data_IF_509200546355
#
_entry.id   IF_509200546355
#
_cell.length_a   1.000
_cell.length_b   1.000
_cell.length_c   1.000
_cell.angle_alpha   90.00
_cell.angle_beta   90.00
_cell.angle_gamma   90.00
#
_symmetry.space_group_name_H-M   'P 1'
#
loop_
_entity.id
_entity.type
_entity.pdbx_description
1 polymer ?
#
# COMPACT_ATOMS: atom_id res chain seq x y z
N UNK A 1 8.53 28.43 2.85
CA UNK A 1 8.06 26.89 2.20
C UNK A 1 6.64 26.70 2.84
N UNK A 2 5.80 26.45 1.87
CA UNK A 2 4.32 25.99 2.16
C UNK A 2 4.06 24.69 2.69
N UNK A 3 3.93 24.97 4.14
CA UNK A 3 3.73 23.97 5.14
C UNK A 3 2.62 24.03 6.05
N UNK A 4 1.46 22.90 6.25
CA UNK A 4 0.75 22.24 6.90
C UNK A 4 1.07 21.66 7.99
N UNK A 5 0.66 22.29 9.28
CA UNK A 5 0.44 21.46 10.71
C UNK A 5 -0.54 20.46 10.60
N UNK A 6 -0.03 19.91 10.99
CA UNK A 6 -0.95 17.93 11.29
C UNK A 6 -0.92 17.70 12.61
N UNK A 7 -1.91 17.71 13.33
CA UNK A 7 -1.87 16.78 14.52
C UNK A 7 -2.73 15.69 14.55
N UNK A 8 -2.40 14.51 14.94
CA UNK A 8 -3.03 13.42 15.01
C UNK A 8 -2.54 12.59 16.47
N UNK A 9 -3.07 11.18 16.38
CA UNK A 9 -2.78 10.55 17.81
C UNK A 9 -2.28 8.83 17.01
N UNK A 10 -1.98 8.14 18.07
CA UNK A 10 -0.84 6.51 17.60
C UNK A 10 -2.01 6.23 16.81
N UNK A 11 -3.04 5.85 16.28
CA UNK A 11 -3.74 5.19 15.32
C UNK A 11 -2.97 5.73 13.97
N UNK A 12 -3.57 7.24 13.83
CA UNK A 12 -3.43 7.62 12.39
C UNK A 12 -1.50 8.10 12.42
N UNK A 13 -0.52 8.12 13.65
CA UNK A 13 0.86 8.04 13.38
C UNK A 13 0.96 6.47 12.83
N UNK A 14 0.58 5.28 12.58
CA UNK A 14 0.84 4.14 12.38
C UNK A 14 0.30 4.01 11.17
N UNK A 15 -0.48 4.45 10.74
CA UNK A 15 -1.21 4.48 9.97
C UNK A 15 -0.07 5.68 8.42
N UNK A 16 -0.02 6.73 8.99
CA UNK A 16 0.35 7.81 8.42
C UNK A 16 1.74 7.25 8.28
N UNK A 17 2.38 7.11 8.67
CA UNK A 17 4.26 6.05 8.92
C UNK A 17 4.51 4.90 8.02
N UNK A 18 2.93 3.89 8.18
CA UNK A 18 2.75 2.56 6.72
C UNK A 18 2.56 3.74 5.49
N UNK A 19 1.78 4.84 5.16
CA UNK A 19 2.17 5.01 4.01
C UNK A 19 3.25 5.60 3.47
N UNK A 20 3.65 6.32 4.43
CA UNK A 20 4.91 6.89 4.16
C UNK A 20 5.97 6.30 3.45
N UNK A 21 6.07 4.50 4.30
CA UNK A 21 6.86 3.90 3.66
C UNK A 21 6.24 3.63 1.88
N UNK A 22 5.47 3.75 1.60
CA UNK A 22 4.79 3.36 0.10
C UNK A 22 5.25 4.46 -0.82
N UNK A 23 5.56 5.62 -0.34
CA UNK A 23 5.74 6.75 -1.54
C UNK A 23 7.54 6.86 -1.81
N UNK A 24 7.49 7.43 -3.29
CA UNK A 24 8.73 7.21 -3.49
C UNK A 24 10.14 7.79 -2.92
N UNK A 25 11.03 7.31 -2.73
CA UNK A 25 12.21 8.08 -2.22
C UNK A 25 13.28 8.55 -2.85
N UNK A 26 13.42 8.76 -4.23
CA UNK A 26 14.25 9.06 -4.85
C UNK A 26 14.43 10.71 -5.42
N UNK A 27 14.71 11.37 -5.82
CA UNK A 27 15.06 12.69 -6.30
C UNK A 27 14.02 12.43 -7.73
N UNK A 28 14.14 11.69 -8.37
CA UNK A 28 13.29 12.04 -9.64
C UNK A 28 12.04 11.70 -9.98
N UNK A 29 10.98 11.83 -8.93
CA UNK A 29 9.60 11.85 -9.22
C UNK A 29 8.85 12.48 -7.94
N UNK A 30 9.51 14.02 -7.60
CA UNK A 30 8.62 14.83 -6.72
C UNK A 30 7.50 14.48 -6.11
N UNK A 31 6.30 14.43 -6.97
CA UNK A 31 4.86 14.32 -7.10
C UNK A 31 4.84 13.22 -5.89
N UNK A 32 5.56 12.23 -6.19
CA UNK A 32 5.15 10.91 -5.45
C UNK A 32 6.03 10.79 -4.22
N UNK A 33 6.42 12.23 -3.77
CA UNK A 33 7.18 11.67 -1.95
C UNK A 33 6.27 11.68 -1.29
N UNK A 34 5.59 12.37 -1.56
CA UNK A 34 4.50 12.53 -0.45
C UNK A 34 3.13 11.79 -0.62
N UNK A 35 2.50 11.79 0.65
CA UNK A 35 0.86 11.63 0.77
C UNK A 35 -0.34 12.53 -0.19
N UNK A 36 -1.05 11.64 -1.11
CA UNK A 36 -1.87 12.27 -2.00
C UNK A 36 -3.52 12.29 -0.93
N UNK A 37 -4.15 13.46 -1.03
CA UNK A 37 -5.54 13.28 -0.59
C UNK A 37 -5.92 14.00 -1.55
N UNK A 38 -7.40 13.00 -1.61
CA UNK A 38 -8.67 13.25 -2.69
C UNK A 38 -9.73 12.63 -2.36
N UNK A 39 -10.75 13.19 -2.68
CA UNK A 39 -12.10 13.09 -2.68
C UNK A 39 -12.46 11.63 -1.06
N UNK A 40 -11.59 12.25 0.00
CA UNK A 40 -11.91 11.50 1.07
C UNK A 40 -10.76 10.13 1.14
N UNK A 41 -10.09 10.27 -0.06
CA UNK A 41 -9.11 9.43 0.03
C UNK A 41 -7.65 9.57 0.46
N UNK A 42 -6.65 9.08 1.02
CA UNK A 42 -4.97 8.67 0.94
C UNK A 42 -4.46 7.97 0.66
N UNK A 43 -3.33 8.43 -0.99
CA UNK A 43 -2.85 7.72 -1.86
C UNK A 43 -1.18 7.74 -1.36
N UNK A 44 -0.51 6.45 -1.63
CA UNK A 44 0.64 6.17 -1.67
C UNK A 44 1.17 5.66 -2.60
N UNK A 45 2.33 5.99 -3.18
CA UNK A 45 3.02 5.02 -4.16
C UNK A 45 4.08 5.40 -4.41
N UNK A 46 5.07 4.57 -4.67
CA UNK A 46 6.11 5.21 -5.69
C UNK A 46 6.39 4.56 -7.36
N UNK A 47 5.39 4.44 -7.68
CA UNK A 47 4.96 4.10 -9.00
C UNK A 47 5.13 2.45 -9.61
N UNK A 48 5.56 2.19 -8.54
CA UNK A 48 5.14 0.43 -8.84
C UNK A 48 4.47 -0.86 -7.81
N UNK A 49 4.28 0.11 -6.74
CA UNK A 49 2.59 -0.36 -5.80
C UNK A 49 2.35 0.97 -5.45
N UNK A 50 1.08 0.83 -5.23
CA UNK A 50 -0.10 1.75 -4.44
C UNK A 50 -0.93 1.47 -3.29
N UNK A 51 -0.71 2.25 -2.35
CA UNK A 51 -1.72 2.21 -1.50
C UNK A 51 -3.17 2.61 -1.49
N UNK A 52 -4.23 2.81 -1.50
CA UNK A 52 -5.26 3.56 -0.85
C UNK A 52 -5.96 3.18 0.19
N UNK A 53 -6.21 4.62 1.25
CA UNK A 53 -6.95 4.25 2.54
C UNK A 53 -8.13 5.34 2.36
N UNK A 54 -9.03 5.07 3.00
CA UNK A 54 -9.49 6.32 4.05
C UNK A 54 -9.17 7.54 4.14
N UNK A 55 -8.92 8.85 4.31
CA UNK A 55 -8.38 9.72 4.70
C UNK A 55 -8.31 9.52 6.37
N UNK A 56 -7.02 9.50 7.02
CA UNK A 56 -7.28 9.37 8.22
C UNK A 56 -7.56 11.26 8.95
N UNK A 57 -8.18 11.39 9.92
CA UNK A 57 -8.94 12.31 10.25
C UNK A 57 -7.58 13.79 10.13
N UNK A 58 -6.53 13.55 10.57
CA UNK A 58 -5.55 15.00 10.60
C UNK A 58 -5.71 15.37 8.83
N UNK A 59 -5.92 14.50 7.37
CA UNK A 59 -5.61 15.26 6.62
C UNK A 59 -7.31 15.63 6.05
N UNK A 60 -8.08 14.92 6.59
CA UNK A 60 -9.37 15.51 6.54
C UNK A 60 -9.85 16.58 5.81
N UNK A 61 -10.06 16.71 4.60
CA UNK A 61 -10.54 18.39 4.34
C UNK A 61 -9.43 19.05 3.80
N UNK A 62 -8.39 18.93 3.68
CA UNK A 62 -7.07 19.20 2.71
C UNK A 62 -6.76 19.07 1.21
N UNK A 63 -7.49 18.28 0.43
CA UNK A 63 -8.01 17.88 -0.55
C UNK A 63 -7.85 19.15 -1.76
N UNK A 64 -7.73 19.31 -2.66
CA UNK A 64 -6.76 18.08 -3.32
C UNK A 64 -5.19 18.69 -2.96
N UNK A 65 -4.69 17.75 -2.44
CA UNK A 65 -3.29 17.97 -1.41
C UNK A 65 -2.01 16.93 -1.49
N UNK A 66 -0.93 16.93 -2.02
CA UNK A 66 0.21 16.06 -1.44
C UNK A 66 1.30 17.08 -0.36
N UNK A 67 1.19 16.10 1.12
CA UNK A 67 1.75 16.34 1.77
C UNK A 67 2.88 15.70 2.04
N UNK A 68 4.25 15.67 2.08
CA UNK A 68 5.57 15.23 2.61
C UNK A 68 5.96 16.09 3.92
N UNK A 69 6.74 15.03 4.96
CA UNK A 69 7.37 15.16 5.95
C UNK A 69 7.07 13.79 7.02
N UNK A 70 8.12 14.07 8.15
CA UNK A 70 8.38 12.53 8.78
C UNK A 70 7.17 13.19 10.18
N UNK A 71 6.71 11.62 10.56
CA UNK A 71 5.79 11.41 11.56
C UNK A 71 6.16 10.46 12.36
N UNK A 72 6.30 11.37 13.26
CA UNK A 72 7.28 10.47 14.83
C UNK A 72 6.49 9.30 15.66
N UNK A 73 6.48 8.10 16.11
CA UNK A 73 5.43 7.45 16.76
C UNK A 73 4.77 7.79 17.53
N UNK A 74 3.50 7.66 18.12
CA UNK A 74 2.62 7.82 18.99
C UNK A 74 2.14 9.53 18.92
N UNK A 75 1.49 10.22 19.72
CA UNK A 75 0.76 11.30 19.35
C UNK A 75 1.67 12.20 18.39
N UNK A 76 1.54 13.31 17.96
CA UNK A 76 2.01 13.98 17.22
C UNK A 76 1.72 15.23 16.94
N UNK A 77 2.30 16.32 16.57
CA UNK A 77 1.90 17.60 16.00
C UNK A 77 3.29 17.92 15.40
N UNK A 78 3.30 18.27 13.68
CA UNK A 78 3.96 18.28 13.23
C UNK A 78 4.24 19.04 11.84
N UNK A 79 4.58 19.98 11.40
CA UNK A 79 4.44 20.71 9.97
C UNK A 79 4.77 19.37 8.67
N UNK A 80 4.32 19.16 7.92
CA UNK A 80 4.41 18.82 6.37
C UNK A 80 4.36 20.18 5.46
N UNK A 81 5.23 19.42 4.70
CA UNK A 81 5.61 20.54 3.27
C UNK A 81 4.66 19.92 2.13
N UNK A 82 3.73 20.62 1.57
CA UNK A 82 3.07 21.13 0.41
C UNK A 82 4.17 20.35 -0.71
N UNK A 83 3.58 19.43 -1.67
CA UNK A 83 4.18 19.43 -2.78
C UNK A 83 3.75 20.36 -3.97
N UNK A 84 3.80 21.18 -4.61
CA UNK A 84 3.41 21.82 -5.76
C UNK A 84 3.45 21.07 -6.93
N UNK A 85 3.36 19.58 -7.09
CA UNK A 85 3.54 18.95 -8.33
C UNK A 85 2.13 18.33 -8.65
N UNK A 86 1.93 17.98 -9.89
CA UNK A 86 0.84 17.09 -10.21
C UNK A 86 0.82 15.91 -9.95
N UNK A 87 -0.01 15.27 -8.84
CA UNK A 87 -0.17 13.94 -8.76
C UNK A 87 -0.48 12.82 -10.13
N UNK A 88 -0.30 11.88 -10.09
CA UNK A 88 -0.24 11.17 -11.41
C UNK A 88 -1.88 10.69 -10.96
N UNK A 89 -2.96 10.49 -12.07
CA UNK A 89 -4.16 10.16 -12.33
C UNK A 89 -4.41 8.67 -12.03
N UNK A 90 -4.38 8.39 -10.56
CA UNK A 90 -4.20 6.69 -10.30
C UNK A 90 -5.29 5.89 -10.52
N UNK A 91 -6.68 6.85 -10.80
CA UNK A 91 -8.11 6.22 -11.37
C UNK A 91 -7.87 5.43 -12.35
N UNK A 92 -6.77 5.95 -13.30
CA UNK A 92 -6.56 4.90 -14.90
C UNK A 92 -5.71 3.36 -14.38
N UNK A 93 -5.35 3.73 -13.15
CA UNK A 93 -4.43 2.37 -13.38
C UNK A 93 -5.14 1.54 -12.19
N UNK A 94 -6.19 2.07 -11.37
CA UNK A 94 -7.08 0.98 -10.37
C UNK A 94 -8.10 -0.19 -11.20
N UNK A 95 -7.46 -1.28 -11.48
CA UNK A 95 -9.24 -2.09 -12.39
C UNK A 95 -10.17 -1.77 -11.98
N UNK A 96 -10.83 -1.83 -12.93
CA UNK A 96 -12.65 -1.48 -12.97
C UNK A 96 -13.66 -2.63 -12.86
N UNK A 97 -12.94 -3.39 -14.07
CA UNK A 97 -13.41 -5.05 -13.74
C UNK A 97 -13.81 -5.74 -12.54
N UNK A 98 -14.71 -6.94 -12.90
CA UNK A 98 -14.22 -7.86 -11.80
C UNK A 98 -13.02 -8.64 -11.51
N UNK A 99 -12.26 -9.07 -10.74
CA UNK A 99 -10.87 -10.00 -10.80
C UNK A 99 -11.60 -11.45 -11.34
N UNK A 100 -10.53 -11.46 -11.95
CA UNK A 100 -10.98 -13.19 -12.92
C UNK A 100 -10.51 -14.60 -11.60
N UNK A 101 -10.32 -13.99 -10.59
CA UNK A 101 -9.83 -15.06 -9.50
C UNK A 101 -9.71 -14.47 -8.06
N UNK A 102 -10.35 -14.27 -7.32
CA UNK A 102 -10.09 -13.70 -5.90
C UNK A 102 -9.68 -14.95 -5.18
N UNK A 103 -8.42 -15.09 -3.92
CA UNK A 103 -8.02 -15.75 -3.46
C UNK A 103 -7.85 -14.97 -1.99
N UNK A 104 -8.01 -15.96 -0.92
CA UNK A 104 -8.02 -15.22 0.17
C UNK A 104 -7.06 -15.79 1.02
N UNK A 105 -6.01 -15.10 1.78
CA UNK A 105 -4.59 -15.36 2.25
C UNK A 105 -4.55 -15.06 3.62
N UNK A 106 -4.10 -15.80 4.48
CA UNK A 106 -3.42 -15.19 5.52
C UNK A 106 -2.28 -14.34 4.90
N UNK A 107 -2.15 -12.70 5.40
CA UNK A 107 -1.41 -12.11 4.97
C UNK A 107 0.25 -12.23 6.12
N UNK A 108 0.30 -12.70 7.25
CA UNK A 108 1.42 -12.90 7.85
C UNK A 108 2.09 -14.17 7.49
N UNK A 109 1.12 -14.73 7.04
CA UNK A 109 1.97 -16.36 6.56
C UNK A 109 2.64 -16.07 4.74
N UNK A 110 1.57 -15.74 4.11
CA UNK A 110 2.06 -15.30 3.09
C UNK A 110 3.71 -14.23 3.13
N UNK A 111 3.43 -13.21 3.73
CA UNK A 111 4.68 -12.25 4.14
C UNK A 111 5.95 -13.05 4.36
N UNK A 112 5.77 -14.38 5.70
CA UNK A 112 6.38 -14.91 6.41
C UNK A 112 7.63 -15.89 4.86
N UNK A 113 6.49 -16.44 3.87
CA UNK A 113 7.17 -16.95 3.07
C UNK A 113 7.70 -16.24 2.05
N UNK A 114 7.71 -14.96 1.68
CA UNK A 114 7.86 -14.10 0.53
C UNK A 114 9.01 -13.50 1.28
N UNK A 115 9.78 -13.04 2.75
CA UNK A 115 10.70 -12.98 3.22
C UNK A 115 12.03 -13.96 2.96
N UNK A 116 11.38 -15.17 2.71
CA UNK A 116 13.00 -16.33 2.15
C UNK A 116 13.07 -15.98 1.21
N UNK A 117 12.81 -15.23 0.17
CA UNK A 117 12.60 -15.10 -1.42
C UNK A 117 13.19 -14.02 -1.60
N UNK A 118 13.73 -14.10 -2.81
CA UNK A 118 14.50 -12.90 -3.28
C UNK A 118 14.00 -12.08 -4.97
N UNK A 119 13.92 -11.16 -4.92
CA UNK A 119 13.51 -10.51 -6.03
C UNK A 119 11.81 -10.85 -6.70
N UNK A 120 11.48 -11.95 -7.66
CA UNK A 120 10.29 -11.99 -8.05
C UNK A 120 9.61 -13.30 -7.33
N UNK A 121 8.78 -13.15 -6.78
CA UNK A 121 7.50 -14.40 -5.93
C UNK A 121 7.05 -14.78 -7.42
N UNK A 122 6.22 -16.35 -8.18
CA UNK A 122 5.71 -16.55 -9.06
C UNK A 122 4.63 -16.92 -8.38
N UNK A 123 3.40 -16.60 -8.12
CA UNK A 123 1.83 -17.44 -7.32
C UNK A 123 1.27 -18.40 -8.42
N UNK A 124 1.12 -19.56 -8.18
CA UNK A 124 0.22 -20.17 -8.84
C UNK A 124 -0.84 -20.69 -8.56
N UNK A 125 -2.59 -20.09 -9.04
CA UNK A 125 -3.18 -19.89 -8.54
C UNK A 125 -4.11 -21.01 -9.21
N UNK A 126 -4.91 -22.01 -8.84
CA UNK A 126 -5.81 -23.69 -9.44
C UNK A 126 -7.13 -23.04 -9.28
N UNK A 127 -7.45 -22.03 -8.36
CA UNK A 127 -9.19 -21.78 -7.75
C UNK A 127 -9.14 -21.10 -6.44
N UNK A 128 -10.26 -20.66 -6.07
CA UNK A 128 -10.49 -19.82 -5.09
C UNK A 128 -10.11 -20.64 -3.84
N UNK A 129 -10.85 -21.97 -3.71
CA UNK A 129 -10.39 -23.07 -2.16
C UNK A 129 -9.13 -23.89 -2.22
N UNK A 130 -8.08 -23.80 -3.53
CA UNK A 130 -7.25 -24.37 -3.72
C UNK A 130 -5.78 -24.23 -3.48
N UNK A 131 -4.76 -24.70 -2.77
CA UNK A 131 -3.53 -24.34 -2.26
C UNK A 131 -2.85 -23.80 -3.76
N UNK A 132 -2.44 -22.56 -3.15
CA UNK A 132 -1.41 -21.52 -4.05
C UNK A 132 0.01 -21.83 -3.95
N UNK A 133 0.53 -22.25 -5.14
CA UNK A 133 1.79 -22.91 -5.11
C UNK A 133 2.39 -21.03 -5.52
N UNK A 134 4.00 -21.29 -4.85
CA UNK A 134 4.52 -19.92 -4.61
C UNK A 134 6.10 -20.52 -5.12
N UNK A 135 6.77 -19.92 -6.15
CA UNK A 135 7.98 -20.51 -6.89
C UNK A 135 9.17 -18.93 -6.89
N UNK A 136 10.41 -19.13 -6.36
CA UNK A 136 11.15 -18.10 -6.52
C UNK A 136 12.04 -18.44 -6.58
N UNK A 137 13.63 -17.52 -6.07
CA UNK A 137 14.67 -17.60 -5.60
C UNK A 137 15.05 -17.60 -4.02
N UNK A 138 15.58 -18.20 -3.17
CA UNK A 138 16.21 -18.08 -1.94
C UNK A 138 17.04 -17.09 -1.98
N UNK A 139 17.66 -16.68 -0.92
CA UNK A 139 18.53 -15.76 -0.41
C UNK A 139 20.14 -16.32 -0.70
N UNK A 140 19.67 -17.51 -0.65
CA UNK A 140 21.12 -17.98 -1.48
C UNK A 140 21.64 -18.27 -2.84
N UNK A 141 19.85 -17.41 -3.14
CA UNK A 141 19.60 -17.73 -4.92
C UNK A 141 19.04 -19.19 -5.68
N UNK A 142 19.24 -19.59 -4.65
CA UNK A 142 18.57 -21.75 -5.04
C UNK A 142 16.85 -21.37 -4.88
N UNK A 143 16.22 -22.14 -5.82
CA UNK A 143 15.34 -22.38 -6.35
C UNK A 143 14.68 -23.00 -4.72
N UNK A 144 13.52 -22.42 -4.59
CA UNK A 144 12.77 -22.39 -3.41
C UNK A 144 11.02 -22.55 -4.06
N UNK A 145 10.46 -23.51 -3.21
CA UNK A 145 9.24 -24.17 -3.33
C UNK A 145 8.20 -23.67 -1.79
N UNK A 146 7.04 -23.54 -2.21
CA UNK A 146 5.87 -23.10 -0.73
C UNK A 146 4.99 -23.44 -1.30
N UNK A 147 3.76 -24.06 -0.33
CA UNK A 147 2.66 -24.06 -0.73
C UNK A 147 1.86 -23.32 0.24
N UNK A 148 0.87 -22.13 -0.09
CA UNK A 148 0.11 -21.63 1.17
C UNK A 148 -1.04 -22.32 0.46
N UNK A 149 -1.65 -22.41 1.98
CA UNK A 149 -3.28 -22.72 1.89
C UNK A 149 -4.18 -22.14 1.89
N UNK A 150 -5.18 -21.70 1.34
CA UNK A 150 -6.18 -20.57 0.95
C UNK A 150 -6.95 -20.49 2.12
N UNK A 151 -7.47 -19.12 3.07
CA UNK A 151 -8.42 -18.82 3.60
C UNK A 151 -9.78 -19.43 3.35
N UNK A 152 -10.41 -20.00 3.78
CA UNK A 152 -12.02 -20.21 3.14
C UNK A 152 -12.58 -18.81 2.80
N UNK A 153 -13.04 -18.83 1.71
CA UNK A 153 -13.83 -17.50 1.48
C UNK A 153 -15.17 -17.84 1.03
N UNK A 154 -16.20 -17.34 1.33
CA UNK A 154 -17.68 -17.35 0.84
C UNK A 154 -17.42 -17.33 -0.35
N UNK A 155 -18.52 -17.88 -0.88
CA UNK A 155 -18.93 -17.82 -2.50
C UNK A 155 -18.82 -16.26 -3.05
N UNK A 156 -19.47 -15.72 -2.46
CA UNK A 156 -19.20 -13.81 -2.80
C UNK A 156 -18.78 -13.23 -2.20
N UNK A 157 -17.04 -13.91 -2.20
CA UNK A 157 -16.34 -12.81 -1.70
C UNK A 157 -16.06 -12.15 -2.45
N UNK A 158 -16.10 -10.61 -2.37
CA UNK A 158 -15.22 -9.49 -3.30
C UNK A 158 -14.43 -8.79 -2.78
N UNK A 159 -13.85 -7.59 -3.61
CA UNK A 159 -13.20 -7.04 -3.10
C UNK A 159 -13.31 -5.67 -2.96
N UNK A 160 -13.13 -5.43 -1.72
CA UNK A 160 -13.87 -4.02 -1.17
C UNK A 160 -12.59 -2.63 -1.18
N UNK A 161 -13.03 -1.83 -1.54
CA UNK A 161 -12.59 -0.50 -2.08
C UNK A 161 -13.05 0.56 -1.39
N UNK A 162 -12.54 1.47 -0.60
CA UNK A 162 -12.31 2.44 -0.12
C UNK A 162 -12.74 3.48 -0.99
#
# INVERSE_FOLDING_TARGET
>A
MNTRRIKGNKKESLLIRWLQKMTHKGFGRPALKGIHIENGKAIATDGYRMVITPAPEPFKGLEPITLEGKVPAGKFEVDMEIILDTFPDFKSIVPEDSPESIVGVNSQLLADILKGMKGTAILGLHGKNKPIEISGRGNDGEKVYAVLMPMHLMEDAKIERP
#
